data_IF_652190043802
#
_entry.id   IF_652190043802
#
_cell.length_a   1.000
_cell.length_b   1.000
_cell.length_c   1.000
_cell.angle_alpha   90.00
_cell.angle_beta   90.00
_cell.angle_gamma   90.00
#
_symmetry.space_group_name_H-M   'P 1'
#
loop_
_entity.id
_entity.type
_entity.pdbx_description
1 polymer ?
#
# COMPACT_ATOMS: atom_id res chain seq x y z
N UNK A 1 34.80 -52.67 18.18
CA UNK A 1 35.24 -51.49 19.13
C UNK A 1 35.75 -50.30 19.46
N UNK A 2 35.03 -49.82 20.32
CA UNK A 2 34.55 -49.66 21.36
C UNK A 2 33.30 -48.43 22.22
N UNK A 3 32.34 -49.01 22.81
CA UNK A 3 31.98 -48.40 23.93
C UNK A 3 31.00 -47.42 24.07
N UNK A 4 29.77 -47.48 23.69
CA UNK A 4 28.87 -46.75 24.91
C UNK A 4 28.94 -46.24 25.69
N UNK A 5 28.53 -44.86 26.15
CA UNK A 5 28.13 -44.68 27.78
C UNK A 5 27.15 -43.77 27.78
N UNK A 6 25.47 -44.07 28.00
CA UNK A 6 24.92 -43.32 28.68
C UNK A 6 24.68 -43.04 30.14
N UNK A 7 24.98 -41.72 30.44
CA UNK A 7 24.40 -41.42 31.45
C UNK A 7 22.96 -41.00 31.59
N UNK A 8 21.96 -41.29 32.68
CA UNK A 8 20.67 -40.90 33.08
C UNK A 8 20.82 -40.32 34.78
N UNK A 9 19.66 -39.88 35.12
CA UNK A 9 19.87 -39.51 36.47
C UNK A 9 19.74 -38.26 37.07
N UNK A 10 19.18 -37.19 37.72
CA UNK A 10 17.94 -37.78 38.52
C UNK A 10 17.07 -36.48 38.66
N UNK A 11 15.37 -36.87 38.58
CA UNK A 11 14.65 -35.68 39.75
C UNK A 11 14.45 -35.90 40.35
N UNK A 12 14.71 -34.60 41.36
CA UNK A 12 14.16 -34.40 43.15
C UNK A 12 13.28 -32.83 43.03
N UNK A 13 11.72 -33.29 43.18
CA UNK A 13 10.50 -32.73 43.43
C UNK A 13 11.06 -32.27 45.25
N UNK A 14 10.54 -30.88 45.48
CA UNK A 14 9.96 -30.47 46.65
C UNK A 14 9.33 -29.39 46.08
N UNK A 15 8.78 -28.43 46.07
CA UNK A 15 7.63 -28.86 47.91
C UNK A 15 7.18 -27.61 48.29
N UNK A 16 6.02 -27.00 47.56
CA UNK A 16 4.79 -26.25 48.37
C UNK A 16 5.45 -24.33 49.06
N UNK A 17 4.86 -23.46 48.79
CA UNK A 17 4.62 -22.29 49.15
C UNK A 17 3.55 -21.64 48.81
N UNK A 18 2.20 -21.82 49.47
CA UNK A 18 1.12 -20.63 49.02
C UNK A 18 1.22 -19.48 49.68
N UNK A 19 1.17 -18.72 48.42
CA UNK A 19 0.20 -17.28 49.12
C UNK A 19 -0.86 -16.88 48.15
N UNK A 20 -2.31 -17.05 48.45
CA UNK A 20 -3.07 -16.17 48.39
C UNK A 20 -3.80 -15.02 49.32
N UNK A 21 -4.25 -13.95 48.51
CA UNK A 21 -5.22 -12.94 49.17
C UNK A 21 -4.62 -12.09 49.49
N UNK A 22 -5.01 -10.89 48.96
CA UNK A 22 -5.81 -9.58 49.08
C UNK A 22 -4.98 -8.36 48.99
N UNK A 23 -5.23 -7.45 47.97
CA UNK A 23 -5.37 -6.01 47.90
C UNK A 23 -6.64 -6.11 46.36
N UNK A 24 -7.72 -6.02 46.93
CA UNK A 24 -8.92 -5.54 46.00
C UNK A 24 -8.93 -4.37 46.60
N UNK A 25 -9.26 -3.30 45.99
CA UNK A 25 -9.82 -1.99 46.14
C UNK A 25 -9.31 -0.46 46.26
N UNK A 26 -10.00 0.20 45.44
CA UNK A 26 -9.72 1.77 45.78
C UNK A 26 -8.30 1.99 44.57
N UNK A 27 -8.36 3.00 43.50
CA UNK A 27 -8.93 3.90 43.66
C UNK A 27 -9.28 4.29 42.25
N UNK A 28 -10.61 3.98 41.35
CA UNK A 28 -11.41 5.11 41.15
C UNK A 28 -10.98 5.77 40.36
N UNK A 29 -11.18 5.85 38.81
CA UNK A 29 -10.77 6.94 37.70
C UNK A 29 -11.93 8.46 38.29
N UNK A 30 -10.90 9.42 37.56
CA UNK A 30 -11.56 10.28 37.34
C UNK A 30 -11.23 11.21 35.80
N UNK A 31 -13.09 11.49 35.87
CA UNK A 31 -12.85 12.10 34.40
C UNK A 31 -12.24 13.20 34.21
N UNK A 32 -11.47 13.01 33.24
CA UNK A 32 -10.71 14.74 32.65
C UNK A 32 -11.59 14.76 31.37
N UNK A 33 -12.51 15.90 31.69
CA UNK A 33 -12.94 16.83 30.49
C UNK A 33 -12.01 17.57 29.83
N UNK A 34 -11.62 16.76 28.67
CA UNK A 34 -11.02 17.80 27.31
C UNK A 34 -12.78 18.04 26.08
N UNK A 35 -12.28 19.19 26.32
CA UNK A 35 -13.49 19.71 25.57
C UNK A 35 -13.21 19.26 24.12
N UNK A 36 -14.21 19.25 23.61
CA UNK A 36 -14.65 19.40 22.22
C UNK A 36 -14.38 19.90 21.23
N UNK A 37 -12.71 20.16 20.22
CA UNK A 37 -12.67 20.73 19.13
C UNK A 37 -13.54 20.21 18.35
N UNK A 38 -14.63 21.20 17.92
CA UNK A 38 -15.17 20.55 16.88
C UNK A 38 -14.31 20.43 15.19
N UNK A 39 -14.18 19.47 14.99
CA UNK A 39 -13.18 19.34 13.84
C UNK A 39 -14.57 19.78 12.63
N UNK A 40 -14.63 20.91 12.35
CA UNK A 40 -15.15 21.74 11.21
C UNK A 40 -15.00 21.03 10.03
N UNK A 41 -15.59 19.99 9.53
CA UNK A 41 -15.42 18.89 7.93
C UNK A 41 -15.94 20.28 7.20
N UNK A 42 -15.27 21.04 6.93
CA UNK A 42 -15.73 21.59 5.35
C UNK A 42 -15.64 20.92 3.92
N UNK A 43 -16.73 20.53 3.75
CA UNK A 43 -16.75 20.33 2.49
C UNK A 43 -17.75 19.41 2.29
N UNK A 44 -19.11 20.11 2.55
CA UNK A 44 -20.53 19.17 1.35
C UNK A 44 -20.42 19.12 0.05
N UNK A 45 -19.41 18.65 -0.18
CA UNK A 45 -19.34 17.55 -1.48
C UNK A 45 -20.84 16.25 -1.49
N UNK A 46 -22.17 16.23 -1.52
CA UNK A 46 -22.44 14.84 -1.97
C UNK A 46 -21.76 13.90 -2.66
N UNK A 47 -21.03 12.55 -1.87
CA UNK A 47 -20.71 12.01 -2.64
C UNK A 47 -21.97 10.89 -3.23
N UNK A 48 -22.20 11.64 -4.10
CA UNK A 48 -23.08 10.61 -5.49
C UNK A 48 -21.99 9.48 -5.78
N UNK A 49 -23.05 8.65 -4.69
CA UNK A 49 -22.25 7.12 -4.88
C UNK A 49 -22.89 6.64 -6.22
N UNK A 50 -22.22 6.15 -7.37
CA UNK A 50 -22.39 5.79 -8.56
C UNK A 50 -23.11 4.61 -7.76
N UNK A 51 -24.42 3.82 -8.62
CA UNK A 51 -24.58 2.65 -8.09
C UNK A 51 -23.78 1.79 -8.57
N UNK A 52 -23.32 0.85 -7.59
CA UNK A 52 -22.47 0.06 -7.81
C UNK A 52 -23.23 -1.22 -8.33
N UNK A 53 -24.54 -1.01 -8.29
CA UNK A 53 -24.80 -2.56 -8.66
C UNK A 53 -26.36 -2.01 -9.67
N UNK A 54 -26.30 -2.09 -10.59
CA UNK A 54 -27.18 -2.06 -11.45
C UNK A 54 -28.57 -2.38 -11.21
N UNK A 55 -29.77 -2.03 -11.07
CA UNK A 55 -31.15 -2.57 -10.92
C UNK A 55 -31.69 -3.67 -10.53
N UNK A 56 -30.76 -4.21 -11.93
CA UNK A 56 -31.47 -5.85 -12.46
C UNK A 56 -30.75 -6.95 -11.62
N UNK A 57 -29.72 -6.59 -10.58
CA UNK A 57 -28.45 -7.95 -10.98
C UNK A 57 -27.35 -7.99 -11.22
N UNK A 58 -27.26 -7.56 -12.31
CA UNK A 58 -25.67 -7.71 -13.05
C UNK A 58 -24.87 -6.85 -12.70
N UNK A 59 -23.59 -7.26 -11.96
CA UNK A 59 -22.73 -6.61 -11.79
C UNK A 59 -22.22 -5.74 -12.69
N UNK A 60 -22.15 -4.25 -12.45
CA UNK A 60 -22.12 -3.00 -12.98
C UNK A 60 -20.18 -2.95 -13.40
N UNK A 61 -19.98 -3.22 -14.81
CA UNK A 61 -18.64 -3.14 -15.34
C UNK A 61 -17.74 -1.58 -14.78
N UNK A 62 -17.30 -1.40 -13.99
CA UNK A 62 -16.34 -0.84 -13.01
C UNK A 62 -14.89 -0.06 -14.11
N UNK A 63 -14.29 1.04 -14.59
CA UNK A 63 -13.02 1.35 -15.06
C UNK A 63 -12.35 1.80 -13.95
N UNK A 64 -11.36 1.05 -13.83
CA UNK A 64 -10.33 1.34 -12.32
C UNK A 64 -9.33 2.05 -12.98
N UNK A 65 -8.78 2.79 -12.90
CA UNK A 65 -7.27 3.76 -12.61
C UNK A 65 -6.75 3.79 -11.66
N UNK A 66 -5.66 2.34 -11.22
CA UNK A 66 -4.77 2.11 -10.28
C UNK A 66 -2.98 2.57 -10.49
N UNK A 67 -3.17 2.89 -9.81
CA UNK A 67 -1.15 3.49 -9.40
C UNK A 67 -0.47 3.37 -8.58
N UNK A 68 0.76 2.46 -9.23
CA UNK A 68 1.48 1.38 -8.11
C UNK A 68 2.30 1.72 -8.94
N UNK A 69 3.85 2.54 -8.13
CA UNK A 69 5.16 2.58 -8.87
C UNK A 69 6.08 1.26 -8.96
N UNK A 70 5.70 0.35 -8.13
CA UNK A 70 6.43 -0.83 -7.69
C UNK A 70 5.39 -2.42 -8.03
N UNK A 71 4.53 -2.21 -9.30
CA UNK A 71 3.74 -3.05 -9.57
C UNK A 71 4.69 -4.11 -9.88
N UNK A 72 4.32 -5.70 -10.05
CA UNK A 72 4.68 -6.80 -10.09
C UNK A 72 4.29 -7.57 -10.04
N UNK A 73 4.12 -8.68 -11.29
CA UNK A 73 3.66 -9.94 -11.64
C UNK A 73 3.83 -11.09 -10.53
N UNK A 74 3.46 -12.13 -10.93
CA UNK A 74 3.69 -13.76 -10.27
C UNK A 74 5.06 -13.72 -10.33
N UNK A 75 5.25 -13.55 -11.96
CA UNK A 75 6.67 -13.59 -12.76
C UNK A 75 7.98 -12.94 -12.03
N UNK A 76 7.97 -11.52 -12.38
CA UNK A 76 8.80 -10.42 -11.38
C UNK A 76 9.13 -10.55 -9.95
N UNK A 77 8.23 -11.40 -9.07
CA UNK A 77 8.19 -11.46 -7.83
C UNK A 77 7.56 -12.25 -7.02
N UNK A 78 8.17 -12.65 -5.85
CA UNK A 78 6.93 -13.34 -4.80
C UNK A 78 6.58 -13.06 -3.62
N UNK A 79 6.83 -11.38 -3.54
CA UNK A 79 6.33 -10.83 -2.41
C UNK A 79 5.91 -9.32 -2.45
N UNK A 80 6.03 -8.90 -3.99
CA UNK A 80 5.62 -7.57 -4.24
C UNK A 80 4.12 -7.50 -4.75
N UNK A 81 3.03 -8.64 -4.92
CA UNK A 81 1.79 -8.55 -5.79
C UNK A 81 0.71 -8.50 -5.47
N UNK A 82 0.62 -7.65 -4.37
CA UNK A 82 -0.18 -7.56 -3.84
C UNK A 82 -1.58 -6.47 -4.62
N UNK A 83 -0.71 -5.59 -5.26
CA UNK A 83 -1.33 -4.65 -6.41
C UNK A 83 -1.63 -5.57 -7.99
N UNK A 84 -1.06 -6.45 -8.03
CA UNK A 84 -1.33 -7.55 -8.94
C UNK A 84 -2.64 -8.19 -8.74
N UNK A 85 -2.51 -8.79 -7.53
CA UNK A 85 -3.29 -9.78 -7.31
C UNK A 85 -5.06 -8.80 -7.16
N UNK A 86 -5.23 -7.71 -6.68
CA UNK A 86 -6.06 -7.34 -6.74
C UNK A 86 -6.66 -6.44 -7.82
N UNK A 87 -5.76 -6.01 -9.04
CA UNK A 87 -5.96 -5.86 -10.67
C UNK A 87 -6.69 -7.19 -11.01
N UNK A 88 -5.57 -8.06 -10.96
CA UNK A 88 -5.94 -9.50 -11.46
C UNK A 88 -7.57 -9.85 -10.91
N UNK A 89 -7.98 -10.21 -9.84
CA UNK A 89 -9.83 -10.20 -9.18
C UNK A 89 -10.21 -9.30 -10.02
N UNK A 90 -10.00 -7.69 -9.77
CA UNK A 90 -10.95 -6.83 -10.42
C UNK A 90 -11.50 -7.54 -11.95
N UNK A 91 -10.14 -7.69 -12.67
CA UNK A 91 -10.73 -8.10 -13.71
C UNK A 91 -10.96 -9.26 -14.38
N UNK A 92 -11.09 -10.53 -13.19
CA UNK A 92 -12.13 -11.99 -13.27
C UNK A 92 -13.56 -11.40 -12.61
N UNK A 93 -13.72 -10.21 -11.49
CA UNK A 93 -15.11 -9.53 -11.71
C UNK A 93 -15.86 -8.73 -13.22
N UNK A 94 -14.71 -8.56 -14.09
CA UNK A 94 -15.40 -8.27 -15.54
C UNK A 94 -15.52 -6.68 -15.12
N UNK A 95 -14.14 -6.31 -14.05
CA UNK A 95 -14.05 -4.64 -14.58
C UNK A 95 -12.75 -4.69 -15.31
N UNK A 96 -12.78 -3.37 -15.89
CA UNK A 96 -11.74 -2.97 -16.67
C UNK A 96 -10.71 -2.25 -15.88
N UNK A 97 -9.52 -3.00 -15.79
CA UNK A 97 -8.41 -2.01 -14.97
C UNK A 97 -7.01 -1.66 -15.77
N UNK A 98 -7.02 -0.70 -15.64
CA UNK A 98 -5.12 -0.04 -16.07
C UNK A 98 -4.86 0.42 -15.40
N UNK A 99 -3.55 -0.17 -15.02
CA UNK A 99 -1.96 0.38 -14.07
C UNK A 99 -1.27 1.04 -14.61
N UNK A 100 -0.91 1.82 -13.32
CA UNK A 100 0.27 2.68 -14.44
C UNK A 100 1.11 2.71 -13.43
N UNK A 101 2.46 2.36 -13.83
CA UNK A 101 3.67 1.62 -13.20
C UNK A 101 4.95 1.83 -13.33
N UNK A 102 5.92 1.78 -12.77
CA UNK A 102 7.46 2.15 -13.16
C UNK A 102 7.59 0.10 -14.38
N UNK A 103 8.45 0.33 -15.31
CA UNK A 103 8.76 -0.34 -16.18
C UNK A 103 9.70 -1.60 -15.30
N UNK A 104 10.19 -1.47 -13.98
CA UNK A 104 11.83 -1.56 -13.46
C UNK A 104 11.31 -2.89 -12.84
N UNK A 105 10.11 -3.45 -12.77
CA UNK A 105 9.69 -4.95 -12.02
C UNK A 105 9.23 -5.78 -13.42
N UNK A 106 8.69 -5.12 -14.42
CA UNK A 106 7.93 -5.30 -15.91
C UNK A 106 8.52 -6.87 -17.09
N UNK A 107 8.12 -7.24 -17.83
CA UNK A 107 9.02 -8.08 -18.74
C UNK A 107 9.71 -6.32 -19.55
N UNK A 108 10.87 -6.90 -20.12
CA UNK A 108 11.78 -5.97 -20.87
C UNK A 108 10.96 -5.17 -21.79
N UNK A 109 10.48 -6.03 -22.65
CA UNK A 109 9.32 -5.24 -23.36
C UNK A 109 8.75 -4.12 -23.25
N UNK A 110 8.35 -3.48 -21.75
CA UNK A 110 8.04 -2.58 -21.24
C UNK A 110 9.07 -1.19 -20.88
N UNK A 111 10.39 -1.83 -21.07
CA UNK A 111 11.45 -0.81 -20.90
C UNK A 111 12.24 -0.54 -21.84
N UNK A 112 11.66 -0.21 -23.12
CA UNK A 112 12.19 -0.04 -24.69
C UNK A 112 12.11 1.32 -25.26
N UNK A 113 11.31 1.82 -24.25
CA UNK A 113 10.68 3.85 -24.32
C UNK A 113 10.15 4.00 -23.66
N UNK A 114 10.37 5.42 -23.42
CA UNK A 114 9.86 6.10 -22.19
C UNK A 114 9.08 5.75 -21.50
N UNK A 115 8.12 5.66 -22.39
CA UNK A 115 6.13 4.60 -21.71
C UNK A 115 6.33 3.93 -23.05
N UNK A 116 5.52 2.86 -22.07
CA UNK A 116 4.81 1.72 -22.66
C UNK A 116 3.83 1.08 -22.74
N UNK A 117 2.95 0.62 -23.67
CA UNK A 117 1.76 0.19 -23.38
C UNK A 117 1.93 -1.35 -23.46
N UNK A 118 0.73 -2.30 -23.01
CA UNK A 118 0.42 -3.64 -22.73
C UNK A 118 -0.81 -4.56 -22.14
N UNK A 119 -0.47 -5.26 -21.72
CA UNK A 119 -1.88 -5.90 -21.33
C UNK A 119 -0.96 -7.43 -20.87
N UNK A 120 -1.11 -7.57 -19.39
CA UNK A 120 -1.01 -8.48 -18.60
C UNK A 120 -1.90 -9.32 -17.92
N UNK A 121 -2.26 -10.36 -17.85
CA UNK A 121 -3.13 -11.50 -16.92
C UNK A 121 -5.07 -10.12 -17.57
N UNK A 122 -5.19 -9.93 -18.26
CA UNK A 122 -6.40 -9.04 -18.77
C UNK A 122 -6.18 -7.59 -17.99
N UNK A 123 -5.34 -7.45 -17.49
CA UNK A 123 -4.91 -5.81 -16.65
C UNK A 123 -4.27 -5.59 -17.98
N UNK A 124 -4.97 -4.21 -18.37
CA UNK A 124 -3.95 -2.90 -19.11
C UNK A 124 -2.54 -2.19 -18.40
N UNK A 125 -1.46 -2.34 -19.02
CA UNK A 125 -0.71 -1.70 -18.28
C UNK A 125 0.23 -0.69 -19.12
N UNK A 126 0.24 0.57 -19.04
CA UNK A 126 1.24 1.98 -18.61
C UNK A 126 1.78 2.20 -17.85
N UNK A 127 3.67 1.79 -18.79
CA UNK A 127 4.58 1.92 -17.58
C UNK A 127 5.17 3.54 -18.14
N UNK A 128 5.99 3.76 -16.96
CA UNK A 128 7.11 4.53 -17.11
C UNK A 128 8.75 4.19 -17.06
N UNK A 129 9.18 4.20 -18.27
CA UNK A 129 10.88 3.81 -18.04
C UNK A 129 11.58 4.73 -16.94
N UNK A 130 11.71 4.27 -15.58
CA UNK A 130 12.33 4.45 -14.60
C UNK A 130 12.80 3.29 -13.87
N UNK A 131 14.32 3.61 -13.46
CA UNK A 131 15.03 2.32 -12.73
C UNK A 131 15.04 2.77 -11.22
N UNK A 132 14.35 2.24 -10.04
CA UNK A 132 14.99 1.88 -8.90
C UNK A 132 15.43 0.97 -8.24
N UNK A 133 16.20 1.08 -7.38
CA UNK A 133 16.76 0.23 -6.42
C UNK A 133 16.78 0.85 -4.67
N UNK A 134 17.02 -0.10 -3.92
CA UNK A 134 17.04 0.15 -2.34
C UNK A 134 18.38 0.29 -2.31
N UNK A 135 19.57 0.03 -3.12
CA UNK A 135 21.03 0.69 -3.29
C UNK A 135 21.64 1.50 -3.45
N UNK A 136 20.08 2.24 -4.28
CA UNK A 136 20.90 3.87 -4.61
C UNK A 136 20.55 4.59 -3.62
N UNK A 137 21.94 5.89 -3.59
CA UNK A 137 21.86 6.94 -2.81
C UNK A 137 20.67 7.86 -2.63
N UNK A 138 20.50 8.71 -1.36
CA UNK A 138 18.77 9.10 -1.19
C UNK A 138 18.15 10.11 -2.35
N UNK A 139 18.96 10.90 -2.81
CA UNK A 139 19.13 11.99 -4.03
C UNK A 139 18.92 11.09 -5.31
N UNK A 140 19.36 9.89 -5.57
CA UNK A 140 18.98 9.16 -6.83
C UNK A 140 17.79 8.51 -6.57
N UNK A 141 17.69 8.43 -5.51
CA UNK A 141 16.05 7.08 -4.98
C UNK A 141 14.54 8.54 -5.21
N UNK A 142 15.11 10.16 -4.53
CA UNK A 142 14.56 11.22 -4.79
C UNK A 142 13.65 11.75 -6.34
N UNK A 143 15.21 11.75 -7.45
CA UNK A 143 14.65 11.28 -8.46
C UNK A 143 14.25 10.55 -9.20
N UNK A 144 14.08 8.77 -8.92
CA UNK A 144 14.16 8.52 -9.43
C UNK A 144 11.90 8.08 -8.87
N UNK A 145 11.78 8.66 -7.86
CA UNK A 145 10.60 9.37 -7.41
C UNK A 145 9.82 10.08 -8.03
N UNK A 146 10.79 11.17 -8.41
CA UNK A 146 10.28 12.70 -8.97
C UNK A 146 9.79 12.18 -10.29
N UNK A 147 10.72 11.33 -10.86
CA UNK A 147 10.33 11.18 -12.75
C UNK A 147 9.34 9.85 -12.31
N UNK A 148 8.82 9.00 -11.76
CA UNK A 148 7.94 8.06 -12.20
C UNK A 148 6.77 9.43 -11.72
N UNK A 149 6.61 10.20 -10.81
CA UNK A 149 5.61 10.83 -10.42
C UNK A 149 5.31 11.39 -11.52
N UNK A 150 5.80 12.40 -11.87
CA UNK A 150 6.03 13.14 -13.48
C UNK A 150 5.17 12.29 -14.75
N UNK A 151 6.04 11.20 -14.63
CA UNK A 151 5.70 10.33 -16.01
C UNK A 151 3.99 9.75 -15.80
N UNK A 152 3.32 9.10 -14.40
CA UNK A 152 2.93 8.35 -14.08
C UNK A 152 1.40 9.75 -13.83
N UNK A 153 1.47 11.09 -13.59
CA UNK A 153 0.93 12.15 -13.74
C UNK A 153 0.01 12.12 -15.43
N UNK A 154 1.09 12.05 -16.11
CA UNK A 154 1.16 12.21 -17.81
C UNK A 154 0.38 11.12 -18.21
N UNK A 155 0.97 9.79 -17.81
CA UNK A 155 0.13 8.59 -18.18
C UNK A 155 -1.83 8.79 -17.59
N UNK A 156 -1.64 9.40 -16.41
CA UNK A 156 -3.15 9.28 -15.58
C UNK A 156 -4.22 10.25 -16.06
N UNK A 157 -3.53 11.38 -16.64
CA UNK A 157 -4.57 12.36 -17.47
C UNK A 157 -4.69 12.11 -18.72
N UNK A 158 -3.87 11.15 -19.45
CA UNK A 158 -4.66 10.98 -20.46
C UNK A 158 -4.70 9.43 -20.89
N UNK A 159 -4.87 8.85 -19.54
CA UNK A 159 -5.46 7.46 -19.85
C UNK A 159 -7.31 7.48 -20.19
N UNK A 160 -7.66 8.11 -20.73
CA UNK A 160 -9.29 7.92 -20.80
C UNK A 160 -10.02 7.85 -20.07
N UNK A 161 -11.41 7.55 -19.53
CA UNK A 161 -12.34 7.85 -18.97
C UNK A 161 -12.14 6.27 -17.88
N UNK A 162 -12.03 6.60 -16.65
CA UNK A 162 -12.45 6.00 -16.10
C UNK A 162 -13.27 6.02 -14.64
N UNK A 163 -13.90 5.78 -13.89
CA UNK A 163 -14.91 5.19 -12.80
C UNK A 163 -14.59 5.36 -11.53
N UNK A 164 -13.47 5.26 -11.27
CA UNK A 164 -12.44 5.19 -9.88
C UNK A 164 -10.77 5.15 -10.03
N UNK A 165 -10.16 5.69 -9.49
CA UNK A 165 -8.92 6.41 -9.36
C UNK A 165 -8.55 5.69 -7.67
N UNK A 166 -7.57 4.60 -7.70
CA UNK A 166 -6.83 3.92 -6.88
C UNK A 166 -5.83 4.38 -6.41
N UNK A 167 -4.93 4.66 -5.88
CA UNK A 167 -3.63 4.80 -5.92
C UNK A 167 -3.07 4.26 -3.95
N UNK A 168 -1.97 3.23 -4.58
CA UNK A 168 -0.78 2.77 -3.85
C UNK A 168 0.50 3.27 -2.79
N UNK A 169 0.63 3.74 -1.99
CA UNK A 169 1.61 4.35 -1.01
C UNK A 169 2.66 3.29 -1.25
N UNK A 170 3.57 3.27 -2.13
CA UNK A 170 4.76 2.59 -2.21
C UNK A 170 5.92 4.06 -1.92
N UNK A 171 5.81 4.45 -2.79
CA UNK A 171 6.40 6.35 -2.35
C UNK A 171 4.81 7.09 -2.51
N UNK A 172 4.98 7.97 -1.39
CA UNK A 172 3.28 9.27 -0.67
C UNK A 172 3.38 9.43 -2.40
N UNK A 173 4.48 9.99 -2.90
CA UNK A 173 4.83 11.04 -3.96
C UNK A 173 3.30 10.14 -5.28
N UNK A 174 2.76 9.06 -5.30
CA UNK A 174 1.51 8.44 -5.89
C UNK A 174 0.68 9.00 -5.85
N UNK A 175 0.35 9.37 -4.39
CA UNK A 175 -0.66 10.07 -4.39
C UNK A 175 -0.97 11.47 -5.79
N UNK A 176 -0.19 12.17 -5.91
CA UNK A 176 -0.47 12.98 -6.45
C UNK A 176 -1.24 12.80 -8.18
N UNK A 177 -0.23 11.73 -9.07
CA UNK A 177 -1.09 11.52 -9.99
C UNK A 177 -1.99 11.23 -10.23
N UNK A 178 -2.69 10.27 -9.13
CA UNK A 178 -3.84 9.84 -8.25
C UNK A 178 -4.88 11.04 -8.59
N UNK A 179 -4.84 12.01 -7.89
CA UNK A 179 -5.08 13.34 -7.58
C UNK A 179 -5.22 13.94 -8.67
N UNK A 180 -4.49 14.12 -9.14
CA UNK A 180 -5.13 15.31 -10.77
C UNK A 180 -5.67 14.32 -11.91
N UNK A 181 -5.51 12.72 -11.67
CA UNK A 181 -6.13 12.11 -12.57
C UNK A 181 -8.12 12.08 -12.01
N UNK A 182 -8.15 12.50 -11.21
CA UNK A 182 -9.40 11.80 -10.39
C UNK A 182 -9.78 13.45 -10.26
N UNK A 183 -8.77 14.93 -10.04
CA UNK A 183 -9.37 16.18 -10.35
C UNK A 183 -10.09 16.35 -11.29
N UNK A 184 -9.12 16.28 -12.72
CA UNK A 184 -9.84 16.37 -13.71
C UNK A 184 -10.96 16.06 -14.39
N UNK A 185 -11.50 14.49 -13.72
CA UNK A 185 -12.29 13.70 -14.48
C UNK A 185 -13.44 13.95 -13.30
N UNK A 186 -13.54 14.74 -12.50
CA UNK A 186 -14.57 14.10 -11.60
C UNK A 186 -14.69 13.18 -10.45
N UNK A 187 -13.68 12.38 -10.48
CA UNK A 187 -13.80 11.06 -10.01
C UNK A 187 -13.91 11.00 -8.63
N UNK A 188 -14.12 10.02 -8.30
CA UNK A 188 -13.80 9.24 -6.54
C UNK A 188 -12.09 8.78 -6.74
N UNK A 189 -11.19 9.32 -5.69
CA UNK A 189 -10.17 8.91 -5.67
C UNK A 189 -9.99 8.24 -3.87
N UNK A 190 -9.17 7.30 -4.21
CA UNK A 190 -9.10 6.29 -2.98
C UNK A 190 -7.41 6.07 -3.37
N UNK A 191 -7.13 6.31 -2.34
CA UNK A 191 -5.50 6.81 -1.55
C UNK A 191 -5.11 5.28 -0.51
N UNK A 192 -4.90 4.58 -0.87
CA UNK A 192 -4.47 3.17 -0.03
C UNK A 192 -2.71 3.22 0.43
N UNK A 193 -2.64 3.77 1.84
CA UNK A 193 -1.52 3.87 2.68
C UNK A 193 -1.21 2.59 2.97
N UNK A 194 0.26 1.99 2.64
CA UNK A 194 0.41 1.17 3.22
C UNK A 194 1.60 0.68 4.03
N UNK A 195 2.61 1.60 4.56
CA UNK A 195 3.78 1.78 5.51
C UNK A 195 3.31 3.12 6.30
N UNK A 196 2.57 2.70 7.67
CA UNK A 196 2.83 3.68 8.26
C UNK A 196 3.84 3.66 9.47
N UNK A 197 5.34 3.35 9.11
CA UNK A 197 6.74 2.96 9.57
C UNK A 197 7.11 4.12 9.81
N UNK A 198 6.85 5.49 9.87
CA UNK A 198 7.38 6.65 10.66
C UNK A 198 7.89 6.07 11.95
N UNK A 199 6.97 6.30 13.04
CA UNK A 199 7.11 5.42 14.28
C UNK A 199 8.12 4.34 14.29
N UNK A 200 8.55 3.50 13.16
CA UNK A 200 9.40 2.30 13.61
C UNK A 200 10.41 2.82 13.75
N UNK A 201 10.82 3.59 12.53
CA UNK A 201 12.00 4.23 12.21
C UNK A 201 12.73 4.72 13.30
N UNK A 202 11.78 5.91 13.52
CA UNK A 202 11.98 6.71 14.89
C UNK A 202 12.35 5.65 15.95
N UNK A 203 11.61 4.60 16.43
CA UNK A 203 11.96 3.33 18.03
C UNK A 203 13.45 2.98 17.31
N UNK A 204 13.48 2.43 16.33
CA UNK A 204 15.10 2.34 15.78
C UNK A 204 15.85 2.96 15.44
N UNK A 205 15.65 4.08 15.58
CA UNK A 205 16.70 4.79 15.65
C UNK A 205 17.37 5.16 14.32
N UNK A 206 16.63 4.68 13.13
CA UNK A 206 17.53 4.77 12.33
C UNK A 206 17.10 6.87 11.34
N UNK A 207 15.75 7.51 12.52
CA UNK A 207 15.68 8.46 11.67
C UNK A 207 15.45 9.85 12.94
N UNK A 208 15.90 10.39 13.18
CA UNK A 208 15.56 11.83 14.52
C UNK A 208 14.30 11.91 14.22
N UNK A 209 13.32 12.16 15.55
CA UNK A 209 12.66 13.44 15.62
C UNK A 209 12.35 14.50 14.99
N UNK A 210 13.85 15.08 14.72
CA UNK A 210 13.97 16.70 13.89
C UNK A 210 14.68 15.72 12.58
N UNK A 211 14.69 14.87 12.04
CA UNK A 211 14.58 14.83 10.37
C UNK A 211 16.26 14.11 10.26
N UNK A 212 16.58 14.34 9.35
CA UNK A 212 18.39 13.32 8.90
C UNK A 212 19.18 14.08 9.61
N UNK A 213 19.51 12.45 9.96
CA UNK A 213 21.02 12.25 10.40
C UNK A 213 22.37 12.61 9.81
#
# INVERSE_FOLDING_TARGET
>A
MARVRRARLGARSLGHGRARDRVRRSQRARPGAHRGGRLCVHGRGSLRRPPLVAADGAASTVRILYIHQFFATRESSLGLIRSYEFARRWVEQGHEVTVITSASRLPDEYSDRLFSDGVIDGIRVRSVRVGYSNYMGTLRRMWSFATFMFGATWLAVTAGQHDVVFATSTPLTVGIPGWCAAALRRRPFVFEVRDLWPEAAIQMGAISRDGLV
#
